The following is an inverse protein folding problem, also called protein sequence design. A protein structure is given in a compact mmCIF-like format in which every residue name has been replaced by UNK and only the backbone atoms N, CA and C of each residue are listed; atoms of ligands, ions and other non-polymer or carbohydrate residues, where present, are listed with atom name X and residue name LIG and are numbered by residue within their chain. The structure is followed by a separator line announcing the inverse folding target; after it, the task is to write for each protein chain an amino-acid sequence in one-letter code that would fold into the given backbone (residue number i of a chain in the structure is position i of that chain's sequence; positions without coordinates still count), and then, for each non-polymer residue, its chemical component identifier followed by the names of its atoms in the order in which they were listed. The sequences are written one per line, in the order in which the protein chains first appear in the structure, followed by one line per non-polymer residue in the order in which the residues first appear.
data_IF_529527196073
#
_entry.id   IF_529527196073
#
_cell.length_a   1.000
_cell.length_b   1.000
_cell.length_c   1.000
_cell.angle_alpha   90.00
_cell.angle_beta   90.00
_cell.angle_gamma   90.00
#
_symmetry.space_group_name_H-M   'P 1'
#
loop_
_entity.id
_entity.type
_entity.pdbx_description
1 polymer ?
#
# COMPACT_ATOMS: atom_id res chain seq x y z
N UNK A 1 -25.28 -34.58 -5.74
CA UNK A 1 -24.33 -34.11 -4.62
C UNK A 1 -22.92 -33.35 -4.32
N UNK A 2 -22.17 -34.60 -4.55
CA UNK A 2 -21.03 -34.17 -4.81
C UNK A 2 -19.99 -32.92 -5.53
N UNK A 3 -20.36 -32.69 -7.07
CA UNK A 3 -20.19 -31.82 -7.79
C UNK A 3 -20.36 -30.31 -7.11
N UNK A 4 -21.78 -30.45 -6.26
CA UNK A 4 -22.17 -29.20 -5.90
C UNK A 4 -21.62 -28.76 -4.89
N UNK A 5 -21.02 -29.70 -3.93
CA UNK A 5 -20.12 -29.58 -2.89
C UNK A 5 -18.70 -29.14 -2.80
N UNK A 6 -18.41 -29.45 -4.40
CA UNK A 6 -16.70 -29.19 -4.72
C UNK A 6 -17.26 -27.42 -4.77
N UNK A 7 -17.92 -27.19 -5.72
CA UNK A 7 -17.94 -25.99 -6.45
C UNK A 7 -18.74 -24.73 -5.38
N UNK A 8 -18.89 -24.88 -3.67
CA UNK A 8 -19.35 -24.32 -2.91
C UNK A 8 -18.19 -24.24 -2.59
N UNK A 9 -17.10 -25.25 -1.79
CA UNK A 9 -16.13 -25.21 -1.54
C UNK A 9 -14.76 -24.31 -2.41
N UNK A 10 -15.03 -24.16 -3.76
CA UNK A 10 -14.20 -23.61 -4.59
C UNK A 10 -14.86 -21.85 -4.47
N UNK A 11 -15.51 -21.59 -4.59
CA UNK A 11 -16.13 -20.61 -4.77
C UNK A 11 -16.02 -19.31 -2.81
N UNK A 12 -16.30 -20.07 -2.26
CA UNK A 12 -15.87 -19.80 -0.77
C UNK A 12 -14.64 -19.53 -0.53
N UNK A 13 -13.40 -20.59 -1.16
CA UNK A 13 -12.03 -20.40 -1.09
C UNK A 13 -11.34 -19.14 -1.65
N UNK A 14 -12.20 -18.83 -3.15
CA UNK A 14 -11.90 -17.80 -3.91
C UNK A 14 -11.83 -16.55 -3.25
N UNK A 15 -12.98 -16.14 -2.70
CA UNK A 15 -13.65 -14.93 -1.62
C UNK A 15 -12.69 -14.63 -0.81
N UNK A 16 -11.83 -15.97 0.00
CA UNK A 16 -10.94 -15.15 1.08
C UNK A 16 -9.52 -14.75 0.20
N UNK A 17 -9.41 -14.78 -0.90
CA UNK A 17 -7.82 -14.97 -1.78
C UNK A 17 -8.33 -13.60 -1.80
N UNK A 18 -9.38 -13.06 -2.39
CA UNK A 18 -9.69 -11.95 -3.39
C UNK A 18 -9.92 -10.93 -2.55
N UNK A 19 -10.31 -11.24 -1.48
CA UNK A 19 -10.50 -10.12 0.14
C UNK A 19 -9.01 -9.88 0.50
N UNK A 20 -7.97 -9.24 -0.61
CA UNK A 20 -7.22 -7.83 -0.11
C UNK A 20 -7.99 -7.34 1.25
N UNK A 21 -7.51 -6.44 1.91
CA UNK A 21 -8.58 -5.35 2.68
C UNK A 21 -8.75 -4.36 1.63
N UNK A 22 -9.80 -3.96 1.43
CA UNK A 22 -10.28 -2.96 1.08
C UNK A 22 -9.83 -1.71 2.37
N UNK A 23 -8.28 -1.48 2.69
CA UNK A 23 -8.08 -0.68 3.22
C UNK A 23 -7.20 -0.04 2.04
N UNK A 24 -7.59 1.22 2.03
CA UNK A 24 -6.70 2.66 1.67
C UNK A 24 -5.57 2.05 1.22
N UNK A 25 -4.57 2.49 0.09
CA UNK A 25 -3.65 2.36 -0.43
C UNK A 25 -2.32 2.86 0.83
N UNK A 26 -1.68 2.38 1.16
CA UNK A 26 -0.92 2.36 2.48
C UNK A 26 -0.40 3.48 1.86
N UNK A 27 -0.43 4.76 3.04
CA UNK A 27 -0.27 5.88 2.65
C UNK A 27 1.22 6.11 3.15
N UNK A 28 2.00 6.60 2.00
CA UNK A 28 3.40 6.25 2.26
C UNK A 28 3.52 7.97 3.07
N UNK A 29 4.47 7.70 4.27
CA UNK A 29 4.65 8.25 5.24
C UNK A 29 6.40 7.97 5.43
N UNK A 30 6.79 9.42 6.00
CA UNK A 30 8.48 8.96 6.35
C UNK A 30 8.33 9.58 7.45
N UNK A 31 9.20 8.86 8.92
CA UNK A 31 9.59 9.02 10.16
C UNK A 31 11.22 9.55 10.60
N UNK A 32 11.64 9.86 9.10
CA UNK A 32 13.25 9.98 9.32
C UNK A 32 13.41 11.05 8.28
N UNK A 33 14.61 11.38 8.32
CA UNK A 33 15.03 12.59 6.79
C UNK A 33 16.37 12.15 6.47
N UNK A 34 16.94 12.14 5.39
CA UNK A 34 18.05 12.15 5.04
C UNK A 34 18.91 13.35 6.09
N UNK A 35 19.52 12.89 6.96
CA UNK A 35 20.79 13.43 7.54
C UNK A 35 22.26 14.40 6.60
N UNK A 36 21.68 14.03 5.16
CA UNK A 36 22.89 14.66 4.08
C UNK A 36 21.87 15.15 2.84
N UNK A 37 22.38 16.12 2.92
CA UNK A 37 21.65 17.20 1.68
C UNK A 37 21.93 16.27 0.09
N UNK A 38 20.71 15.87 -0.41
CA UNK A 38 20.85 15.57 -1.23
C UNK A 38 21.38 16.32 -2.23
N UNK A 39 22.46 16.18 -3.96
CA UNK A 39 22.15 16.61 -4.69
C UNK A 39 21.10 17.16 -5.83
N UNK A 40 21.38 18.26 -6.38
CA UNK A 40 19.92 18.71 -6.92
C UNK A 40 20.15 17.57 -8.37
N UNK A 41 21.35 17.71 -8.55
CA UNK A 41 21.42 16.88 -9.95
C UNK A 41 20.82 15.52 -10.03
N UNK A 42 20.43 14.83 -8.99
CA UNK A 42 20.42 13.66 -8.22
C UNK A 42 18.89 13.19 -8.68
N UNK A 43 18.09 14.38 -8.06
CA UNK A 43 16.40 14.08 -7.98
C UNK A 43 15.75 14.75 -9.46
N UNK A 44 14.83 14.05 -9.62
CA UNK A 44 14.31 13.60 -10.67
C UNK A 44 12.58 14.30 -10.63
N UNK A 45 12.39 14.53 -9.61
CA UNK A 45 10.80 14.50 -8.99
C UNK A 45 11.31 14.53 -7.54
N UNK A 46 9.91 15.18 -6.83
CA UNK A 46 9.25 15.47 -5.64
C UNK A 46 8.11 15.29 -5.20
N UNK A 47 7.44 14.72 -4.27
CA UNK A 47 6.23 14.94 -3.58
C UNK A 47 5.77 15.62 -2.36
N UNK A 48 5.21 16.10 -2.03
CA UNK A 48 4.88 16.39 -0.10
C UNK A 48 4.18 14.40 0.01
N UNK A 49 4.25 14.02 1.04
CA UNK A 49 3.83 12.81 1.57
C UNK A 49 2.09 13.55 2.54
N UNK A 50 1.66 12.85 2.53
CA UNK A 50 -0.11 12.61 2.70
C UNK A 50 -0.17 13.46 3.81
N UNK A 51 -1.18 13.93 3.94
CA UNK A 51 -1.40 15.08 4.99
C UNK A 51 -2.01 14.24 6.02
N UNK A 52 -2.31 13.21 6.18
CA UNK A 52 -1.96 12.19 7.07
C UNK A 52 -1.49 11.45 8.10
N UNK A 53 0.03 11.79 7.26
CA UNK A 53 1.06 11.64 8.51
C UNK A 53 1.76 12.30 9.66
N UNK A 54 1.95 11.99 10.18
CA UNK A 54 1.89 12.63 11.60
C UNK A 54 3.34 13.24 11.47
N UNK A 55 3.99 13.36 10.68
CA UNK A 55 5.20 14.20 9.76
C UNK A 55 4.95 14.67 8.62
N UNK A 56 5.13 16.00 8.45
CA UNK A 56 5.21 16.72 6.75
C UNK A 56 6.56 16.00 6.47
N UNK A 57 6.87 15.89 5.55
CA UNK A 57 7.88 15.02 4.43
C UNK A 57 7.82 15.17 2.80
N UNK A 58 9.25 15.39 2.23
CA UNK A 58 8.71 15.41 0.65
C UNK A 58 9.94 14.50 0.41
N UNK A 59 9.43 13.54 -0.21
CA UNK A 59 10.41 12.07 -0.82
C UNK A 59 10.55 13.03 -2.62
#
# INVERSE_FOLDING_TARGET
MKLCLCAILLTAFCSQVLSAPAGSDPTSCCFSYSARQIPRKHIREYYYTSSRCSQPAIM
#
